data_IF_937760409417
#
_entry.id   IF_937760409417
#
_cell.length_a   1.000
_cell.length_b   1.000
_cell.length_c   1.000
_cell.angle_alpha   90.00
_cell.angle_beta   90.00
_cell.angle_gamma   90.00
#
_symmetry.space_group_name_H-M   'P 1'
#
loop_
_entity.id
_entity.type
_entity.pdbx_description
1 polymer ?
#
# COMPACT_ATOMS: atom_id res chain seq x y z
N UNK A 1 14.92 -2.87 -12.47
CA UNK A 1 13.42 -3.71 -12.50
C UNK A 1 12.95 -2.84 -13.52
N UNK A 2 12.42 -2.98 -14.17
CA UNK A 2 11.39 -1.89 -15.17
C UNK A 2 10.44 -1.75 -15.05
N UNK A 3 10.43 0.09 -15.09
CA UNK A 3 9.44 0.80 -14.69
C UNK A 3 8.07 0.20 -15.30
N UNK A 4 7.24 -0.37 -14.68
CA UNK A 4 5.89 -1.09 -15.03
C UNK A 4 4.86 -0.23 -16.40
N UNK A 5 5.25 -0.73 -17.41
CA UNK A 5 5.24 0.22 -18.55
C UNK A 5 3.19 0.81 -18.21
N UNK A 6 3.20 2.52 -18.24
CA UNK A 6 2.22 3.32 -17.96
C UNK A 6 0.82 3.11 -18.76
N UNK A 7 1.18 1.99 -19.87
CA UNK A 7 -0.17 1.59 -20.74
C UNK A 7 -0.58 0.28 -20.02
N UNK A 8 -0.25 0.00 -19.13
CA UNK A 8 -0.76 -1.39 -18.12
C UNK A 8 -1.12 -1.59 -17.09
N UNK A 9 -1.17 -0.05 -16.34
CA UNK A 9 -1.69 0.12 -15.38
C UNK A 9 -2.90 1.45 -15.47
N UNK A 10 -3.63 1.09 -14.07
CA UNK A 10 -4.61 2.39 -13.77
C UNK A 10 -3.54 2.89 -12.88
N UNK A 11 -3.41 4.32 -12.52
CA UNK A 11 -3.33 4.89 -11.86
C UNK A 11 -4.15 5.44 -10.58
N UNK A 12 -3.72 5.90 -9.53
CA UNK A 12 -4.87 5.92 -7.76
C UNK A 12 -6.46 6.54 -8.29
N UNK A 13 -6.37 7.74 -9.33
CA UNK A 13 -7.16 8.24 -9.88
C UNK A 13 -8.38 7.73 -10.50
N UNK A 14 -7.90 6.95 -11.94
CA UNK A 14 -8.41 5.69 -12.88
C UNK A 14 -9.22 5.02 -11.56
N UNK A 15 -8.27 4.09 -10.86
CA UNK A 15 -8.78 3.30 -10.04
C UNK A 15 -9.57 3.50 -9.21
N UNK A 16 -10.17 4.91 -8.78
CA UNK A 16 -11.10 5.49 -7.69
C UNK A 16 -12.25 5.14 -9.05
N UNK A 17 -11.93 6.59 -10.20
CA UNK A 17 -13.05 6.67 -10.97
C UNK A 17 -14.04 5.21 -11.46
N UNK A 18 -12.78 4.37 -11.95
CA UNK A 18 -13.50 2.69 -12.32
C UNK A 18 -14.23 2.52 -11.04
N UNK A 19 -13.92 2.26 -9.90
CA UNK A 19 -14.47 1.76 -8.12
C UNK A 19 -15.79 2.39 -8.60
N UNK A 20 -16.06 4.09 -8.94
CA UNK A 20 -17.44 4.96 -8.73
C UNK A 20 -17.77 4.31 -9.84
N UNK A 21 -17.58 3.70 -10.83
CA UNK A 21 -18.27 3.26 -12.18
C UNK A 21 -19.04 2.13 -11.79
N UNK A 22 -18.37 1.06 -11.00
CA UNK A 22 -19.02 0.37 -10.14
C UNK A 22 -19.98 -0.04 -9.58
N UNK A 23 -19.92 0.98 -8.76
CA UNK A 23 -20.68 1.58 -7.92
C UNK A 23 -22.00 2.39 -7.80
N UNK A 24 -22.01 3.19 -9.22
CA UNK A 24 -23.27 3.81 -9.71
C UNK A 24 -23.89 2.63 -10.52
N UNK A 25 -23.15 1.93 -11.21
CA UNK A 25 -23.86 0.62 -12.01
C UNK A 25 -24.65 -0.15 -11.49
N UNK A 26 -24.21 -0.49 -9.74
CA UNK A 26 -25.20 -1.20 -9.75
C UNK A 26 -26.60 -0.64 -8.94
N UNK A 27 -26.79 0.39 -9.12
CA UNK A 27 -27.97 1.59 -8.03
C UNK A 27 -29.08 1.72 -9.65
N UNK A 28 -28.41 1.84 -10.60
CA UNK A 28 -28.97 2.05 -11.57
C UNK A 28 -30.02 1.58 -12.45
N UNK A 29 -30.27 -0.04 -11.69
CA UNK A 29 -31.55 -0.50 -11.86
C UNK A 29 -32.42 -0.71 -11.03
N UNK A 30 -33.95 -0.74 -11.41
CA UNK A 30 -34.77 -0.46 -10.51
C UNK A 30 -35.58 -2.59 -10.23
N UNK A 31 -34.70 -3.22 -10.74
CA UNK A 31 -35.25 -4.73 -11.22
C UNK A 31 -34.36 -4.97 -9.84
N UNK A 32 -34.91 -5.65 -8.78
CA UNK A 32 -34.22 -6.71 -7.35
C UNK A 32 -33.23 -7.60 -8.16
N UNK A 33 -33.64 -8.30 -8.55
CA UNK A 33 -32.86 -9.75 -9.23
C UNK A 33 -31.69 -9.52 -10.25
N UNK A 34 -31.95 -8.06 -11.08
CA UNK A 34 -30.67 -7.13 -11.71
C UNK A 34 -29.94 -7.30 -10.89
N UNK A 35 -29.87 -5.91 -9.48
CA UNK A 35 -29.46 -5.54 -8.70
C UNK A 35 -28.27 -6.51 -8.36
N UNK A 36 -28.76 -7.98 -7.34
CA UNK A 36 -28.41 -8.89 -7.17
C UNK A 36 -27.31 -9.37 -7.35
N UNK A 37 -26.98 -9.71 -9.14
CA UNK A 37 -26.34 -10.08 -10.28
C UNK A 37 -25.15 -8.61 -9.97
N UNK A 38 -25.66 -7.70 -10.40
CA UNK A 38 -25.05 -6.53 -10.31
C UNK A 38 -23.67 -6.27 -8.81
N UNK A 39 -24.46 -6.84 -7.78
CA UNK A 39 -23.51 -6.44 -6.58
C UNK A 39 -22.61 -7.65 -6.10
N UNK A 40 -23.14 -9.04 -7.30
CA UNK A 40 -21.88 -10.52 -7.30
C UNK A 40 -20.65 -9.44 -8.06
N UNK A 41 -21.25 -8.71 -9.10
CA UNK A 41 -19.86 -8.19 -9.88
C UNK A 41 -19.26 -6.99 -8.99
N UNK A 42 -19.81 -6.14 -8.48
CA UNK A 42 -19.29 -5.23 -8.01
C UNK A 42 -18.28 -5.58 -6.27
N UNK A 43 -18.12 -7.06 -5.74
CA UNK A 43 -17.80 -7.56 -4.89
C UNK A 43 -16.96 -8.58 -5.66
N UNK A 44 -17.17 -9.04 -6.53
CA UNK A 44 -15.57 -9.60 -7.25
C UNK A 44 -14.58 -8.35 -7.25
N UNK A 45 -15.07 -7.51 -7.80
CA UNK A 45 -14.76 -6.24 -8.57
C UNK A 45 -13.36 -5.67 -7.19
N UNK A 46 -14.63 -5.39 -5.76
CA UNK A 46 -13.60 -4.42 -4.42
C UNK A 46 -13.34 -5.93 -3.87
N UNK A 47 -13.17 -6.95 -4.33
CA UNK A 47 -12.15 -8.35 -3.62
C UNK A 47 -11.00 -7.97 -4.68
N UNK A 48 -10.82 -8.06 -5.58
CA UNK A 48 -9.84 -7.81 -6.75
C UNK A 48 -9.09 -6.60 -6.30
N UNK A 49 -9.90 -5.70 -6.27
CA UNK A 49 -9.38 -4.03 -6.23
C UNK A 49 -8.48 -3.72 -4.55
N UNK A 50 -8.59 -4.36 -3.91
CA UNK A 50 -8.40 -4.22 -2.49
C UNK A 50 -7.30 -5.47 -2.33
N UNK A 51 -7.53 -6.64 -2.48
CA UNK A 51 -6.44 -7.57 -1.88
C UNK A 51 -5.23 -8.08 -3.36
N UNK A 52 -5.64 -7.28 -4.33
CA UNK A 52 -4.60 -7.48 -5.67
C UNK A 52 -5.13 -9.18 -5.90
N UNK A 53 -6.30 -10.21 -5.23
CA UNK A 53 -6.53 -11.68 -5.82
C UNK A 53 -6.78 -11.59 -7.30
N UNK A 54 -6.61 -12.93 -7.39
CA UNK A 54 -6.27 -13.88 -8.92
C UNK A 54 -8.27 -13.75 -9.09
N UNK A 55 -8.98 -13.23 -10.35
CA UNK A 55 -10.15 -13.63 -10.19
C UNK A 55 -10.59 -15.13 -10.06
N UNK A 56 -9.84 -16.15 -10.68
CA UNK A 56 -10.13 -17.63 -10.45
C UNK A 56 -9.62 -17.89 -8.47
N UNK A 57 -9.50 -16.70 -7.89
CA UNK A 57 -9.41 -16.64 -6.47
C UNK A 57 -10.60 -16.63 -5.69
N UNK A 58 -11.06 -15.35 -6.54
CA UNK A 58 -12.16 -14.41 -5.86
C UNK A 58 -13.73 -15.49 -6.26
N UNK A 59 -13.68 -16.32 -7.51
CA UNK A 59 -14.85 -16.62 -7.99
C UNK A 59 -15.27 -18.06 -6.65
N UNK A 60 -13.86 -18.75 -6.41
CA UNK A 60 -13.73 -19.74 -5.56
C UNK A 60 -13.95 -19.51 -4.27
N UNK A 61 -13.91 -18.17 -3.24
CA UNK A 61 -14.46 -17.70 -2.41
C UNK A 61 -15.65 -18.11 -1.86
N UNK A 62 -16.37 -18.53 -0.84
CA UNK A 62 -17.56 -18.15 0.20
C UNK A 62 -17.39 -17.20 0.96
N UNK A 63 -17.97 -16.33 0.73
CA UNK A 63 -17.88 -14.67 1.57
C UNK A 63 -18.35 -14.68 3.20
N UNK A 64 -19.33 -15.95 3.50
CA UNK A 64 -19.91 -15.86 4.65
C UNK A 64 -19.01 -16.75 5.78
N UNK A 65 -17.87 -17.69 5.20
CA UNK A 65 -17.09 -18.35 5.92
C UNK A 65 -15.32 -17.76 5.82
N UNK A 66 -14.90 -17.12 4.52
CA UNK A 66 -13.55 -17.04 3.92
C UNK A 66 -13.33 -15.05 4.36
N UNK A 67 -14.53 -14.02 4.79
CA UNK A 67 -14.19 -13.12 5.32
C UNK A 67 -14.71 -13.21 6.82
N UNK A 68 -13.64 -12.97 7.36
CA UNK A 68 -13.53 -12.34 9.21
C UNK A 68 -14.17 -10.79 8.69
N UNK A 69 -15.28 -10.48 9.62
CA UNK A 69 -15.55 -8.92 10.02
C UNK A 69 -14.96 -8.46 11.21
N UNK A 70 -14.36 -9.41 12.31
CA UNK A 70 -13.90 -8.91 13.66
C UNK A 70 -12.20 -8.62 13.07
N UNK A 71 -11.72 -9.56 12.56
CA UNK A 71 -10.41 -9.09 11.85
C UNK A 71 -10.36 -8.29 10.20
N UNK A 72 -10.98 -7.58 9.61
CA UNK A 72 -11.47 -7.57 8.41
C UNK A 72 -10.31 -8.11 7.39
N UNK A 73 -10.74 -9.30 7.88
CA UNK A 73 -9.68 -10.57 6.82
C UNK A 73 -10.46 -11.20 5.87
N UNK A 74 -9.73 -11.42 4.45
CA UNK A 74 -10.50 -12.56 3.77
C UNK A 74 -9.24 -13.39 3.23
N UNK A 75 -9.64 -15.05 3.39
CA UNK A 75 -8.82 -15.81 3.45
C UNK A 75 -8.63 -16.53 2.02
N UNK A 76 -7.51 -16.57 1.28
CA UNK A 76 -7.53 -17.03 -0.37
C UNK A 76 -6.81 -18.45 0.03
N UNK A 77 -7.31 -19.27 -0.81
CA UNK A 77 -6.25 -20.63 -0.89
C UNK A 77 -7.41 -21.65 -0.01
N UNK A 78 -7.84 -23.04 -0.44
CA UNK A 78 -8.33 -24.15 0.37
C UNK A 78 -6.74 -25.05 1.20
N UNK A 79 -7.49 -24.55 2.38
CA UNK A 79 -6.53 -25.93 3.73
C UNK A 79 -6.96 -27.17 3.01
N UNK A 80 -6.60 -27.67 1.50
CA UNK A 80 -6.70 -28.94 1.23
C UNK A 80 -5.16 -29.85 1.42
N UNK A 81 -5.22 -30.99 2.02
CA UNK A 81 -3.74 -31.66 1.65
C UNK A 81 -3.47 -31.63 0.20
N UNK A 82 -2.07 -31.80 -0.08
CA UNK A 82 -1.66 -32.23 -0.83
C UNK A 82 -1.60 -31.59 -2.20
N UNK A 83 -2.04 -30.05 -2.52
CA UNK A 83 -1.79 -29.06 -3.61
C UNK A 83 -1.10 -28.23 -3.04
N UNK A 84 0.03 -27.53 -2.05
CA UNK A 84 1.64 -27.36 -1.89
C UNK A 84 1.83 -25.68 -2.05
N UNK A 85 0.03 -25.37 -1.96
CA UNK A 85 -0.16 -23.71 -1.82
C UNK A 85 -0.83 -23.36 -0.49
N UNK A 86 -0.09 -22.53 0.06
CA UNK A 86 -0.13 -21.96 1.45
C UNK A 86 -1.36 -21.32 1.41
N UNK A 87 -2.27 -21.34 2.07
CA UNK A 87 -3.65 -20.41 2.72
C UNK A 87 -3.18 -18.91 3.16
N UNK A 88 -3.37 -17.70 2.46
CA UNK A 88 -3.06 -16.71 3.12
C UNK A 88 -4.30 -15.63 3.24
N UNK A 89 -4.29 -14.94 4.50
CA UNK A 89 -4.80 -13.84 4.81
C UNK A 89 -4.70 -12.90 4.17
N UNK A 90 -5.11 -11.90 3.60
CA UNK A 90 -5.25 -10.64 3.17
C UNK A 90 -6.07 -9.65 3.74
N UNK A 91 -5.48 -8.23 4.23
CA UNK A 91 -6.77 -7.51 5.23
C UNK A 91 -7.47 -6.57 4.02
N UNK A 92 -8.79 -6.17 4.20
CA UNK A 92 -9.54 -5.31 3.68
C UNK A 92 -10.06 -4.25 4.39
N UNK A 93 -9.72 -2.59 4.02
CA UNK A 93 -10.26 -1.74 4.43
C UNK A 93 -11.76 -1.64 5.47
N UNK A 94 -11.71 -1.50 6.82
CA UNK A 94 -12.65 -1.34 7.34
C UNK A 94 -14.13 -1.18 6.58
N UNK A 95 -14.24 -0.28 5.79
CA UNK A 95 -15.55 0.12 5.11
C UNK A 95 -16.09 -0.99 3.99
N UNK A 96 -14.53 -1.04 3.52
CA UNK A 96 -14.94 -2.33 2.19
C UNK A 96 -15.34 -3.72 2.84
N UNK A 97 -15.16 -3.98 3.41
CA UNK A 97 -15.41 -5.81 4.77
C UNK A 97 -17.02 -5.18 5.11
N UNK A 98 -16.83 -4.06 5.83
CA UNK A 98 -18.43 -3.85 6.03
C UNK A 98 -19.34 -3.55 5.30
N UNK A 99 -19.20 -2.90 3.72
CA UNK A 99 -19.81 -3.11 2.67
C UNK A 99 -20.23 -4.21 2.00
N UNK A 100 -19.34 -5.22 1.91
CA UNK A 100 -19.23 -6.18 1.19
C UNK A 100 -20.34 -6.99 2.14
N UNK A 101 -20.36 -7.17 3.50
CA UNK A 101 -20.87 -7.55 4.56
C UNK A 101 -22.41 -7.39 4.88
N UNK A 102 -22.66 -6.15 4.20
CA UNK A 102 -24.12 -5.57 4.21
C UNK A 102 -24.53 -6.14 3.08
N UNK A 103 -23.92 -5.78 2.05
CA UNK A 103 -24.65 -6.31 0.36
C UNK A 103 -24.61 -8.22 0.38
N UNK A 104 -24.31 -8.84 1.38
CA UNK A 104 -24.31 -9.91 1.04
C UNK A 104 -25.25 -10.65 2.16
N UNK A 105 -25.89 -10.05 3.72
CA UNK A 105 -26.63 -9.75 4.25
C UNK A 105 -28.01 -10.07 3.81
N UNK A 106 -28.55 -9.11 2.63
CA UNK A 106 -29.47 -9.08 1.97
C UNK A 106 -30.03 -10.26 1.91
N UNK A 107 -31.50 -10.46 1.62
CA UNK A 107 -32.96 -11.60 1.31
C UNK A 107 -32.17 -12.11 0.04
N UNK A 108 -31.95 -11.69 -0.69
CA UNK A 108 -31.16 -12.10 -2.12
C UNK A 108 -30.07 -13.00 -2.40
N UNK A 109 -29.71 -12.80 -1.22
CA UNK A 109 -27.74 -13.63 -0.99
C UNK A 109 -27.77 -14.60 0.01
N UNK A 110 -28.82 -14.38 0.73
CA UNK A 110 -29.18 -15.78 2.00
C UNK A 110 -29.19 -16.97 1.32
N UNK A 111 -30.22 -17.26 0.29
CA UNK A 111 -30.45 -18.71 -0.25
C UNK A 111 -29.35 -18.76 -1.16
N UNK A 112 -28.22 -18.16 -1.23
CA UNK A 112 -27.21 -18.73 -2.13
C UNK A 112 -25.67 -18.92 -1.62
N UNK A 113 -25.79 -19.07 -0.65
CA UNK A 113 -24.52 -19.26 0.12
C UNK A 113 -23.28 -20.03 0.12
N UNK A 114 -23.64 -21.12 -0.74
CA UNK A 114 -22.26 -21.50 -1.47
C UNK A 114 -22.58 -20.97 -2.79
N UNK A 115 -21.42 -21.26 -3.24
CA UNK A 115 -20.92 -20.75 -4.57
C UNK A 115 -21.59 -18.86 -4.90
N UNK A 116 -22.08 -18.14 -4.25
CA UNK A 116 -22.23 -17.21 -4.67
C UNK A 116 -21.90 -16.19 -5.47
N UNK A 117 -20.40 -16.21 -5.43
CA UNK A 117 -18.91 -15.41 -6.59
C UNK A 117 -18.86 -16.89 -7.41
N UNK A 118 -19.31 -17.86 -7.48
CA UNK A 118 -18.98 -18.62 -9.09
C UNK A 118 -20.09 -18.09 -10.07
N UNK A 119 -19.30 -16.90 -10.82
CA UNK A 119 -19.95 -16.54 -12.37
C UNK A 119 -18.75 -17.06 -13.23
N UNK A 120 -18.95 -16.86 -14.46
CA UNK A 120 -18.36 -17.43 -15.11
C UNK A 120 -17.42 -16.27 -15.23
N UNK A 121 -16.41 -17.23 -15.63
CA UNK A 121 -15.29 -15.85 -15.94
C UNK A 121 -14.90 -14.67 -17.41
N UNK A 122 -15.84 -15.44 -17.97
CA UNK A 122 -15.74 -14.57 -19.33
C UNK A 122 -16.97 -13.67 -19.28
N UNK A 123 -18.19 -14.01 -18.55
CA UNK A 123 -18.93 -12.92 -18.00
C UNK A 123 -18.80 -11.52 -17.23
N UNK A 124 -17.34 -12.17 -16.07
CA UNK A 124 -17.16 -11.29 -15.10
C UNK A 124 -16.06 -10.05 -16.31
N UNK A 125 -14.99 -10.88 -16.86
CA UNK A 125 -14.74 -9.75 -17.75
C UNK A 125 -15.36 -8.96 -18.74
N UNK A 126 -16.26 -9.67 -19.33
CA UNK A 126 -17.46 -8.35 -20.30
C UNK A 126 -17.70 -7.33 -19.27
N UNK A 127 -18.41 -7.58 -17.99
CA UNK A 127 -18.77 -6.39 -17.28
C UNK A 127 -17.61 -5.51 -16.86
N UNK A 128 -16.05 -6.49 -16.69
CA UNK A 128 -14.97 -5.36 -16.10
C UNK A 128 -14.67 -4.42 -17.74
N UNK A 129 -14.76 -4.84 -18.95
CA UNK A 129 -14.47 -4.05 -19.76
C UNK A 129 -15.57 -3.04 -20.00
N UNK A 130 -17.46 -3.45 -19.80
CA UNK A 130 -17.98 -2.45 -20.21
C UNK A 130 -17.81 -0.86 -18.87
N UNK A 131 -17.30 -1.27 -17.85
CA UNK A 131 -16.99 -0.64 -16.81
C UNK A 131 -15.68 0.59 -17.07
N UNK A 132 -14.95 0.08 -17.81
CA UNK A 132 -13.76 0.68 -18.14
C UNK A 132 -13.95 1.24 -19.35
N UNK A 133 -14.78 0.93 -20.45
CA UNK A 133 -15.23 2.16 -21.34
C UNK A 133 -16.22 3.04 -21.01
N UNK A 134 -17.06 2.93 -20.21
CA UNK A 134 -17.64 3.57 -19.30
C UNK A 134 -16.81 4.74 -18.40
N UNK A 135 -15.83 4.63 -18.09
CA UNK A 135 -14.68 5.47 -17.52
C UNK A 135 -13.90 6.57 -18.93
N UNK A 136 -14.64 5.99 -20.05
CA UNK A 136 -13.48 6.05 -21.16
C UNK A 136 -12.19 5.53 -21.42
N UNK A 137 -11.98 4.78 -20.78
CA UNK A 137 -10.79 3.90 -20.40
C UNK A 137 -10.45 3.13 -21.73
N UNK A 138 -9.49 2.70 -21.92
CA UNK A 138 -8.89 1.31 -22.81
C UNK A 138 -9.66 0.31 -22.16
N UNK A 139 -10.31 -0.91 -22.70
CA UNK A 139 -11.07 -1.94 -22.60
C UNK A 139 -9.99 -2.89 -21.19
N UNK A 140 -9.06 -2.76 -22.16
CA UNK A 140 -7.94 -4.13 -21.27
C UNK A 140 -7.39 -3.80 -20.26
N UNK A 141 -7.93 -1.96 -19.75
CA UNK A 141 -7.04 -1.58 -18.47
C UNK A 141 -8.26 -2.14 -17.06
N UNK A 142 -9.11 -2.55 -17.68
CA UNK A 142 -10.45 -3.01 -16.87
C UNK A 142 -10.02 -4.37 -16.83
N UNK A 143 -9.49 -5.20 -17.20
CA UNK A 143 -9.34 -6.65 -16.79
C UNK A 143 -8.87 -7.24 -15.88
N UNK A 144 -9.17 -7.61 -14.68
CA UNK A 144 -8.84 -8.65 -13.52
C UNK A 144 -7.07 -8.41 -13.54
N UNK A 145 -6.41 -8.66 -14.47
CA UNK A 145 -5.23 -8.92 -14.31
C UNK A 145 -4.01 -7.56 -14.01
N UNK A 146 -4.82 -6.37 -15.14
CA UNK A 146 -3.95 -5.01 -14.78
C UNK A 146 -4.64 -4.18 -13.70
N UNK A 147 -6.02 -4.47 -13.00
CA UNK A 147 -6.21 -4.39 -11.78
C UNK A 147 -5.36 -4.38 -11.15
N UNK A 148 -5.22 -5.81 -10.55
CA UNK A 148 -3.98 -6.83 -10.26
C UNK A 148 -2.75 -6.26 -10.01
N UNK A 149 -2.07 -5.70 -11.18
CA UNK A 149 -0.81 -5.20 -11.17
C UNK A 149 -0.90 -3.76 -10.85
N UNK A 150 -1.91 -2.60 -11.05
CA UNK A 150 -2.23 -1.76 -10.65
C UNK A 150 -2.58 -1.52 -9.24
N UNK A 151 -3.05 -2.53 -8.58
CA UNK A 151 -3.09 -2.49 -6.99
C UNK A 151 -1.23 -2.77 -6.65
N UNK A 152 -0.84 -3.81 -6.92
CA UNK A 152 0.81 -3.59 -6.51
C UNK A 152 1.47 -2.15 -6.87
N UNK A 153 0.85 -1.91 -7.62
CA UNK A 153 1.83 -0.28 -8.10
C UNK A 153 1.74 0.60 -7.00
N UNK A 154 0.27 0.55 -6.71
CA UNK A 154 -0.35 1.62 -6.24
C UNK A 154 0.27 1.43 -4.34
N UNK A 155 0.32 0.15 -4.42
CA UNK A 155 0.87 -0.45 -2.68
C UNK A 155 2.15 0.04 -2.42
N UNK A 156 3.12 -0.13 -3.34
CA UNK A 156 4.57 0.48 -3.50
C UNK A 156 4.74 1.40 -3.75
N UNK A 157 3.67 1.88 -4.64
CA UNK A 157 4.01 3.78 -4.36
C UNK A 157 3.30 4.67 -3.34
N UNK A 158 2.93 3.77 -2.71
CA UNK A 158 2.47 4.08 -0.88
C UNK A 158 3.53 3.44 -0.17
N UNK A 159 4.92 3.38 -0.36
CA UNK A 159 5.72 2.68 0.37
C UNK A 159 5.54 1.11 0.78
N UNK A 160 4.25 0.56 0.91
CA UNK A 160 4.21 -0.14 0.99
C UNK A 160 5.46 -1.61 1.13
N UNK A 161 5.89 -2.32 2.03
CA UNK A 161 7.36 -3.10 1.32
C UNK A 161 6.98 -4.55 0.29
N UNK A 162 8.27 -4.37 -0.73
CA UNK A 162 7.92 -5.22 -1.68
C UNK A 162 7.50 -6.25 -1.40
N UNK A 163 8.32 -7.20 -0.48
CA UNK A 163 7.74 -8.78 0.18
C UNK A 163 6.77 -8.40 0.77
N UNK A 164 5.90 -7.40 1.64
CA UNK A 164 4.50 -7.46 1.68
C UNK A 164 3.55 -7.81 1.08
N UNK A 165 4.17 -6.93 0.08
CA UNK A 165 2.89 -6.67 -1.61
C UNK A 165 2.87 -8.10 -1.70
N UNK A 166 4.22 -8.92 -2.12
CA UNK A 166 4.85 -10.16 -3.09
C UNK A 166 3.66 -11.09 -2.18
N UNK A 167 3.75 -11.29 -0.86
CA UNK A 167 2.91 -12.33 0.00
C UNK A 167 1.49 -12.02 -0.05
N UNK A 168 1.00 -10.91 0.03
CA UNK A 168 -0.37 -10.09 -0.17
C UNK A 168 -0.89 -10.89 -1.74
N UNK A 169 -0.30 -10.86 -2.68
CA UNK A 169 -0.38 -11.01 -4.12
C UNK A 169 -0.68 -12.80 -3.99
N UNK A 170 0.28 -13.45 -3.44
CA UNK A 170 0.33 -15.05 -3.26
C UNK A 170 1.49 -15.49 -3.89
N UNK A 171 2.70 -14.53 -4.07
CA UNK A 171 3.98 -15.15 -4.39
C UNK A 171 4.83 -15.61 -3.18
N UNK A 172 4.50 -16.92 -3.11
CA UNK A 172 5.02 -18.01 -2.17
C UNK A 172 6.54 -17.41 -1.25
N UNK A 173 6.79 -17.00 -2.09
CA UNK A 173 8.81 -16.86 -1.88
C UNK A 173 9.04 -15.43 -2.07
N UNK A 174 9.31 -14.29 -0.92
CA UNK A 174 10.76 -13.63 -0.55
C UNK A 174 11.88 -14.03 -1.29
N UNK A 175 12.11 -12.84 -1.86
CA UNK A 175 13.35 -13.22 -2.76
C UNK A 175 14.56 -12.44 -1.79
N UNK A 176 15.52 -14.16 -1.72
CA UNK A 176 15.89 -14.20 -0.47
C UNK A 176 17.62 -12.72 -0.63
N UNK A 177 17.07 -12.11 -1.32
CA UNK A 177 18.50 -11.26 -1.84
C UNK A 177 18.20 -9.90 -0.37
N UNK A 178 17.55 -10.00 0.12
CA UNK A 178 17.27 -9.06 1.66
C UNK A 178 17.70 -9.96 3.14
N UNK A 179 19.55 -9.98 3.21
CA UNK A 179 19.75 -10.75 3.98
C UNK A 179 19.54 -10.00 5.35
N UNK A 180 18.54 -9.56 5.69
CA UNK A 180 19.43 -8.26 6.43
C UNK A 180 18.10 -8.26 7.66
N UNK A 181 16.40 -9.38 7.29
CA UNK A 181 15.45 -9.42 8.31
C UNK A 181 14.56 -10.48 7.85
N UNK A 182 14.96 -11.81 8.52
CA UNK A 182 14.16 -12.84 8.14
C UNK A 182 12.53 -12.30 8.35
N UNK A 183 11.62 -12.00 7.45
CA UNK A 183 9.96 -11.91 8.17
C UNK A 183 9.24 -13.59 8.15
N UNK A 184 8.51 -13.19 9.84
CA UNK A 184 7.90 -13.88 10.41
C UNK A 184 6.05 -13.71 9.26
N UNK A 185 5.43 -14.79 8.93
CA UNK A 185 4.19 -14.38 8.43
C UNK A 185 3.51 -13.41 9.20
N UNK A 186 3.58 -13.48 10.53
CA UNK A 186 2.90 -12.73 11.90
C UNK A 186 3.29 -11.11 10.80
N UNK A 187 4.29 -10.42 11.04
CA UNK A 187 5.02 -9.83 11.03
C UNK A 187 4.36 -8.55 9.59
N UNK A 188 4.61 -9.74 8.27
CA UNK A 188 4.10 -9.41 7.07
C UNK A 188 2.55 -8.91 7.35
N UNK A 189 1.74 -9.80 7.73
CA UNK A 189 0.40 -9.64 8.44
C UNK A 189 0.34 -8.25 8.97
N UNK A 190 1.32 -8.14 9.83
CA UNK A 190 0.83 -6.77 10.94
C UNK A 190 1.37 -5.67 9.66
N UNK A 191 2.10 -5.33 9.17
CA UNK A 191 2.26 -5.07 7.53
C UNK A 191 1.59 -4.38 7.01
N UNK A 192 0.63 -5.81 6.85
CA UNK A 192 -0.43 -5.76 5.20
C UNK A 192 -1.70 -4.76 5.65
N UNK A 193 -1.89 -4.95 7.64
CA UNK A 193 -3.16 -4.29 8.28
C UNK A 193 -2.56 -2.67 8.19
N UNK A 194 -1.60 -2.52 8.95
CA UNK A 194 -0.92 -0.92 9.18
C UNK A 194 -1.54 0.02 7.76
N UNK A 195 -0.80 -0.73 6.92
CA UNK A 195 -0.88 -0.32 5.50
C UNK A 195 -2.61 -0.13 4.95
N UNK A 196 -3.10 -1.09 4.68
CA UNK A 196 -4.73 -0.98 4.89
C UNK A 196 -5.86 -0.10 5.76
N UNK A 197 -5.37 0.04 6.66
CA UNK A 197 -6.02 1.08 7.69
C UNK A 197 -5.29 2.08 7.21
N UNK A 198 -3.87 2.87 7.07
CA UNK A 198 -3.86 3.82 6.65
C UNK A 198 -4.30 4.54 5.45
N UNK A 199 -4.33 3.79 4.30
CA UNK A 199 -5.27 3.96 3.29
C UNK A 199 -6.12 4.69 3.32
N UNK A 200 -7.30 4.10 4.56
CA UNK A 200 -8.94 4.35 4.91
C UNK A 200 -8.99 5.85 5.65
N UNK A 201 -7.44 6.30 6.16
CA UNK A 201 -7.44 7.17 7.18
C UNK A 201 -6.50 8.21 6.17
N UNK A 202 -6.89 8.17 5.37
CA UNK A 202 -5.84 9.39 4.76
C UNK A 202 -6.17 11.01 4.59
N UNK A 203 -5.68 11.61 6.19
CA UNK A 203 -4.94 12.82 6.75
C UNK A 203 -3.96 13.15 7.02
N UNK A 204 -2.97 12.66 6.49
CA UNK A 204 -1.54 13.74 6.87
C UNK A 204 -1.15 13.99 5.96
N UNK A 205 -0.05 15.09 6.24
CA UNK A 205 0.33 16.34 5.10
C UNK A 205 2.04 15.71 4.66
N UNK A 206 2.25 14.28 5.90
CA UNK A 206 3.42 13.89 5.30
C UNK A 206 3.68 13.23 4.24
N UNK A 207 4.42 13.42 3.83
CA UNK A 207 4.62 12.34 2.33
C UNK A 207 5.63 11.21 2.13
N UNK A 208 6.19 11.49 3.16
CA UNK A 208 7.44 10.61 3.69
C UNK A 208 7.31 9.26 4.28
N UNK A 209 6.85 7.97 4.73
CA UNK A 209 6.55 7.26 5.59
C UNK A 209 7.51 5.91 5.14
N UNK A 210 8.07 5.46 6.31
CA UNK A 210 9.48 4.44 6.75
C UNK A 210 8.37 3.62 8.00
N UNK A 211 7.99 2.47 7.33
CA UNK A 211 7.62 1.32 8.26
C UNK A 211 8.79 0.57 8.91
N UNK A 212 8.91 0.16 9.88
CA UNK A 212 10.15 -0.44 10.70
C UNK A 212 9.69 -0.80 11.74
N UNK A 213 10.79 -1.68 12.48
CA UNK A 213 10.61 -2.66 13.52
C UNK A 213 11.34 -1.65 14.74
N UNK A 214 11.17 -1.43 15.64
CA UNK A 214 11.42 -0.75 16.59
C UNK A 214 13.09 -1.42 17.09
N UNK A 215 14.07 -1.39 16.76
CA UNK A 215 15.66 -1.69 17.24
C UNK A 215 16.00 -1.18 18.06
N UNK A 216 15.92 0.09 18.90
CA UNK A 216 16.70 0.43 19.66
C UNK A 216 15.47 1.97 20.21
N UNK A 217 15.33 1.68 21.62
CA UNK A 217 15.13 2.79 22.65
C UNK A 217 16.33 3.29 23.57
N UNK A 218 16.50 4.23 23.57
CA UNK A 218 17.11 5.49 24.71
C UNK A 218 16.47 6.26 25.34
N UNK A 219 16.25 5.82 26.57
CA UNK A 219 15.57 6.87 27.48
C UNK A 219 16.63 7.83 28.11
N UNK A 220 16.42 9.07 27.17
CA UNK A 220 16.95 10.12 28.42
C UNK A 220 15.90 10.95 29.32
N UNK A 221 16.69 11.94 29.72
CA UNK A 221 15.55 12.51 30.97
C UNK A 221 14.30 12.52 30.73
N UNK A 222 14.29 13.61 29.59
CA UNK A 222 13.01 14.62 29.04
C UNK A 222 12.87 13.77 27.81
N UNK A 223 13.85 13.10 26.66
CA UNK A 223 13.17 12.88 25.78
C UNK A 223 13.96 11.40 25.25
N UNK A 224 13.55 10.57 24.22
CA UNK A 224 13.72 9.10 24.12
C UNK A 224 14.06 9.35 22.60
N UNK A 225 15.22 8.66 22.35
CA UNK A 225 15.86 8.60 21.35
C UNK A 225 15.41 7.29 20.89
N UNK A 226 14.64 6.92 19.68
CA UNK A 226 14.06 5.64 18.76
C UNK A 226 14.77 5.14 17.39
N UNK A 227 14.87 4.24 17.45
CA UNK A 227 15.89 3.59 16.03
C UNK A 227 14.80 2.59 16.12
N UNK A 228 14.10 3.05 14.45
CA UNK A 228 13.33 1.66 13.68
C UNK A 228 14.63 1.37 13.21
N UNK A 229 13.98 -0.52 12.14
CA UNK A 229 14.89 -0.71 10.97
C UNK A 229 13.66 -0.81 10.34
N UNK A 230 14.07 0.00 9.07
CA UNK A 230 13.51 -0.32 7.51
C UNK A 230 13.12 -1.76 7.30
N UNK A 231 12.58 -2.27 6.03
CA UNK A 231 12.60 -4.05 5.87
C UNK A 231 13.73 -3.51 4.53
N UNK A 232 14.17 -2.86 4.24
CA UNK A 232 15.24 -2.40 3.64
C UNK A 232 16.49 -2.47 4.38
N UNK A 233 16.35 -2.90 5.31
CA UNK A 233 17.64 -2.37 6.56
C UNK A 233 18.27 -1.09 7.00
N UNK A 234 17.30 -0.06 6.25
CA UNK A 234 17.51 1.17 6.91
C UNK A 234 17.66 1.62 8.00
N UNK A 235 18.35 2.48 8.54
CA UNK A 235 17.73 2.68 10.19
C UNK A 235 16.93 4.02 10.11
N UNK A 236 15.97 4.49 10.60
CA UNK A 236 15.68 5.64 10.76
C UNK A 236 15.46 6.05 12.54
N UNK A 237 15.81 7.42 12.43
CA UNK A 237 16.17 7.75 13.95
C UNK A 237 14.91 8.68 14.19
N UNK A 238 14.40 8.75 15.21
CA UNK A 238 13.07 9.81 15.89
C UNK A 238 14.18 10.07 17.07
N UNK A 239 13.26 11.59 17.46
CA UNK A 239 13.33 11.29 19.33
C UNK A 239 11.98 12.13 19.36
N UNK A 240 11.47 11.60 20.62
CA UNK A 240 10.74 11.84 21.02
C UNK A 240 9.99 12.25 22.33
N UNK A 241 8.98 12.78 22.97
CA UNK A 241 9.31 12.98 24.69
C UNK A 241 9.00 11.20 25.02
N UNK A 242 9.15 11.21 26.43
CA UNK A 242 9.07 10.24 27.47
C UNK A 242 7.47 9.87 27.34
N UNK A 243 6.62 10.98 27.74
CA UNK A 243 5.25 10.83 27.48
C UNK A 243 4.85 10.13 26.50
N UNK A 244 5.23 10.90 25.40
CA UNK A 244 4.84 10.00 23.43
C UNK A 244 4.92 8.62 23.99
N UNK A 245 6.66 8.24 23.94
CA UNK A 245 6.93 6.73 24.26
C UNK A 245 6.03 5.83 24.97
N UNK A 246 5.63 6.42 26.18
CA UNK A 246 4.15 5.97 26.77
C UNK A 246 2.76 5.91 26.37
N UNK A 247 2.66 6.81 26.37
CA UNK A 247 0.99 6.94 25.54
C UNK A 247 0.58 5.92 23.91
N UNK A 248 2.28 6.18 23.26
CA UNK A 248 2.07 5.08 22.26
C UNK A 248 2.52 4.02 22.53
N UNK A 249 2.53 3.88 23.89
CA UNK A 249 3.05 1.86 24.16
C UNK A 249 4.17 1.53 23.46
N UNK A 250 4.85 2.12 23.12
CA UNK A 250 6.30 1.86 22.53
C UNK A 250 7.19 0.58 23.05
N UNK A 251 7.55 -0.20 22.52
CA UNK A 251 8.63 -1.38 23.31
C UNK A 251 9.58 -2.13 22.00
N UNK A 252 10.82 -2.27 21.88
CA UNK A 252 11.54 -3.06 21.23
C UNK A 252 10.97 -3.59 20.93
N UNK A 253 10.75 -4.00 19.17
CA UNK A 253 10.35 -4.99 18.61
C UNK A 253 8.66 -4.75 17.92
N UNK A 254 7.87 -3.34 18.50
CA UNK A 254 7.01 -3.18 17.70
C UNK A 254 7.34 -2.44 16.50
N UNK A 255 6.21 -3.02 15.97
CA UNK A 255 6.18 -2.26 14.54
C UNK A 255 5.55 -0.74 14.42
N UNK A 256 6.30 0.05 13.67
CA UNK A 256 5.70 1.32 13.76
C UNK A 256 5.73 2.02 12.29
N UNK A 257 4.82 3.29 12.14
CA UNK A 257 5.47 4.11 10.88
C UNK A 257 6.06 5.44 11.66
N UNK A 258 7.21 6.10 10.99
CA UNK A 258 8.03 7.22 10.70
C UNK A 258 7.57 7.92 9.76
N UNK A 259 6.83 9.15 9.88
CA UNK A 259 6.32 9.91 8.98
C UNK A 259 7.28 11.10 8.98
N UNK A 260 7.63 11.78 7.92
CA UNK A 260 8.06 13.33 7.78
C UNK A 260 7.66 13.80 6.53
N UNK A 261 7.47 15.18 6.87
CA UNK A 261 7.57 15.86 5.68
C UNK A 261 8.01 16.67 4.36
N UNK A 262 7.70 16.41 3.93
CA UNK A 262 8.70 16.63 2.35
C UNK A 262 9.53 17.72 2.53
N UNK A 263 8.91 19.24 3.22
CA UNK A 263 9.98 20.31 3.32
C UNK A 263 10.96 20.38 3.96
N UNK A 264 11.11 19.41 4.78
CA UNK A 264 12.09 18.73 6.18
C UNK A 264 13.48 17.90 5.59
N UNK A 265 13.04 17.12 4.39
CA UNK A 265 13.82 16.25 3.74
C UNK A 265 14.89 17.30 2.97
N UNK A 266 16.10 17.06 3.19
CA UNK A 266 17.21 17.66 2.67
C UNK A 266 18.32 17.19 1.76
N UNK A 267 18.40 17.15 0.26
CA UNK A 267 19.06 16.74 -1.01
C UNK A 267 20.66 17.50 -0.62
N UNK A 268 21.80 16.38 -1.17
CA UNK A 268 22.80 17.22 -0.79
C UNK A 268 23.71 16.30 -2.08
N UNK A 269 24.33 17.03 -2.85
CA UNK A 269 25.34 16.36 -4.10
C UNK A 269 26.71 15.67 -3.65
N UNK A 270 27.06 15.82 -2.96
CA UNK A 270 28.24 15.55 -2.34
C UNK A 270 28.78 13.95 -2.47
N UNK A 271 29.77 14.26 -3.08
CA UNK A 271 30.46 12.55 -3.82
C UNK A 271 30.81 11.93 -2.26
N UNK A 272 31.26 12.38 -1.20
CA UNK A 272 31.57 11.94 0.08
C UNK A 272 30.80 11.47 1.21
N UNK A 273 30.16 12.05 0.87
CA UNK A 273 29.11 12.22 1.50
C UNK A 273 28.44 13.39 2.25
N UNK A 274 27.71 13.95 2.96
CA UNK A 274 27.39 15.28 3.71
C UNK A 274 28.22 14.88 5.19
N UNK A 275 28.88 16.34 5.19
CA UNK A 275 29.48 16.62 6.81
C UNK A 275 28.05 17.27 7.86
N UNK A 276 27.22 16.54 8.17
CA UNK A 276 26.15 17.08 8.62
C UNK A 276 25.84 16.23 9.99
N UNK A 277 25.36 17.27 10.80
CA UNK A 277 24.36 16.64 11.91
C UNK A 277 22.76 15.72 12.32
N UNK A 278 22.62 15.67 10.47
CA UNK A 278 21.18 15.13 10.93
C UNK A 278 21.59 13.13 11.15
N UNK A 279 20.85 13.11 12.03
CA UNK A 279 20.41 11.37 12.08
C UNK A 279 20.22 10.62 11.35
N UNK A 280 19.43 10.90 10.14
CA UNK A 280 19.09 10.30 8.87
C UNK A 280 19.72 10.54 7.56
N UNK A 281 20.16 9.20 7.48
CA UNK A 281 21.10 9.94 5.80
C UNK A 281 21.04 8.93 5.55
N UNK A 282 20.50 9.16 3.97
CA UNK A 282 19.95 8.44 2.67
C UNK A 282 20.92 8.21 1.65
N UNK A 283 21.96 7.53 1.16
CA UNK A 283 22.09 7.27 -0.75
C UNK A 283 21.26 7.20 -1.41
N UNK A 284 20.86 7.75 -2.51
CA UNK A 284 19.63 7.03 -3.25
C UNK A 284 19.93 8.15 -5.09
N UNK A 285 19.32 7.64 -5.89
CA UNK A 285 19.15 8.28 -7.58
C UNK A 285 17.82 9.42 -7.55
N UNK A 286 17.66 10.29 -7.89
CA UNK A 286 16.71 11.03 -8.29
C UNK A 286 16.03 10.31 -9.75
N UNK A 287 15.03 9.62 -9.28
CA UNK A 287 14.00 9.53 -10.00
C UNK A 287 13.15 10.26 -10.63
N UNK A 288 12.37 11.64 -10.22
CA UNK A 288 11.77 12.12 -10.89
C UNK A 288 11.80 13.95 -10.41
N UNK A 289 11.59 14.64 -10.96
CA UNK A 289 11.91 15.91 -10.86
C UNK A 289 10.24 16.76 -10.94
N UNK A 290 9.40 17.37 -10.55
CA UNK A 290 8.83 18.23 -10.59
C UNK A 290 8.36 19.39 -10.46
N UNK A 291 9.30 20.38 -11.71
CA UNK A 291 9.56 21.77 -11.17
C UNK A 291 8.39 22.63 -11.10
N UNK A 292 8.12 23.36 -10.26
CA UNK A 292 7.29 24.64 -10.03
C UNK A 292 7.28 25.98 -10.07
N UNK A 293 7.15 26.92 -10.23
CA UNK A 293 7.39 28.08 -10.23
C UNK A 293 7.95 28.81 -8.94
N UNK A 294 7.40 28.06 -7.67
CA UNK A 294 7.95 28.67 -6.28
C UNK A 294 8.73 27.36 -5.56
N UNK A 295 8.40 26.32 -5.95
CA UNK A 295 8.93 24.71 -5.62
C UNK A 295 9.25 23.90 -6.38
N UNK A 296 10.40 23.09 -5.93
CA UNK A 296 10.71 21.90 -7.07
C UNK A 296 10.49 20.71 -6.19
N UNK A 297 9.61 19.62 -6.54
CA UNK A 297 9.52 18.51 -5.67
C UNK A 297 10.66 17.56 -6.53
N UNK A 298 11.34 16.71 -5.63
CA UNK A 298 12.19 15.97 -5.85
C UNK A 298 11.61 14.49 -5.25
N UNK A 299 11.68 13.40 -6.29
CA UNK A 299 11.41 12.39 -6.04
C UNK A 299 13.00 11.21 -6.41
N UNK A 300 13.38 11.16 -4.76
CA UNK A 300 14.50 10.31 -5.13
C UNK A 300 14.58 8.77 -4.12
N UNK A 301 14.48 7.68 -5.30
CA UNK A 301 14.76 6.38 -4.64
C UNK A 301 15.88 5.98 -3.72
N UNK A 302 15.85 5.27 -2.90
CA UNK A 302 17.19 4.75 -2.31
C UNK A 302 17.13 3.24 -2.52
N UNK A 303 18.32 2.53 -1.61
CA UNK A 303 18.78 1.39 -1.99
C UNK A 303 17.38 0.02 -2.19
N UNK A 304 16.30 0.02 -1.50
CA UNK A 304 15.59 -0.64 -0.99
C UNK A 304 14.12 -0.45 -2.08
N UNK A 305 14.42 0.27 -2.60
CA UNK A 305 13.08 0.57 -3.71
C UNK A 305 12.38 1.67 -3.03
N UNK A 306 12.42 2.52 -1.62
CA UNK A 306 11.20 3.64 -1.09
C UNK A 306 11.89 4.58 -1.84
N UNK A 307 10.94 5.45 -1.89
CA UNK A 307 10.82 6.54 -2.40
C UNK A 307 10.30 7.95 -1.79
N UNK A 308 11.73 8.59 -1.60
CA UNK A 308 11.89 9.94 -0.73
C UNK A 308 11.57 10.94 -2.12
N UNK A 309 10.32 11.84 -1.24
CA UNK A 309 9.41 12.76 -1.99
C UNK A 309 10.54 14.11 -0.66
N UNK A 310 11.36 15.22 -1.34
CA UNK A 310 11.90 16.52 -1.13
C UNK A 310 11.04 17.57 -1.92
N UNK A 311 10.68 18.94 -0.70
CA UNK A 311 10.49 19.81 -1.52
C UNK A 311 11.35 20.97 -0.78
N UNK A 312 11.92 21.59 -2.00
CA UNK A 312 13.06 22.93 -2.03
C UNK A 312 12.30 23.63 -3.20
N UNK A 313 12.69 25.19 -2.73
CA UNK A 313 12.36 26.05 -3.12
C UNK A 313 12.76 26.26 -4.96
N UNK A 314 11.93 26.93 -5.79
CA UNK A 314 13.04 26.80 -7.48
C UNK A 314 14.24 27.37 -7.51
N UNK A 315 14.91 28.13 -6.41
CA UNK A 315 16.01 28.75 -6.39
C UNK A 315 17.00 27.57 -5.90
N UNK A 316 16.52 27.22 -4.65
CA UNK A 316 17.61 26.14 -4.27
C UNK A 316 17.99 24.95 -5.01
N UNK A 317 17.04 25.03 -5.89
CA UNK A 317 16.66 23.62 -7.03
C UNK A 317 17.63 24.32 -7.97
N UNK A 318 17.83 25.50 -8.81
CA UNK A 318 18.93 25.89 -9.48
C UNK A 318 20.04 25.99 -9.22
N UNK A 319 20.52 25.92 -7.76
CA UNK A 319 21.59 26.20 -7.01
C UNK A 319 22.38 24.25 -6.81
N UNK A 320 21.42 23.92 -6.44
CA UNK A 320 21.79 22.07 -5.80
C UNK A 320 22.06 21.63 -7.94
N UNK A 321 21.53 22.66 -8.60
CA UNK A 321 22.01 21.67 -9.85
C UNK A 321 21.92 20.07 -10.11
N UNK A 322 20.85 19.36 -9.18
CA UNK A 322 19.92 18.08 -9.31
C UNK A 322 19.34 17.87 -10.76
N UNK A 323 20.25 16.83 -11.42
CA UNK A 323 18.97 16.32 -12.78
C UNK A 323 18.73 14.96 -12.45
N UNK A 324 17.95 14.18 -13.09
CA UNK A 324 17.29 13.05 -13.65
C UNK A 324 18.44 12.16 -13.50
N UNK A 325 18.56 10.82 -12.71
CA UNK A 325 19.46 9.94 -12.49
C UNK A 325 20.73 9.82 -11.56
N UNK A 326 20.99 11.39 -10.95
CA UNK A 326 21.88 11.85 -10.30
C UNK A 326 21.75 11.33 -8.84
N UNK A 327 23.40 10.71 -8.44
CA UNK A 327 23.06 10.39 -6.46
C UNK A 327 23.39 11.39 -6.16
N UNK A 328 22.56 11.05 -5.44
CA UNK A 328 21.98 12.46 -4.01
C UNK A 328 22.19 11.56 -2.58
N UNK A 329 22.39 12.28 -1.51
CA UNK A 329 22.13 12.45 0.03
C UNK A 329 20.60 12.86 0.52
N UNK A 330 20.14 12.34 1.05
CA UNK A 330 18.89 12.72 1.53
C UNK A 330 19.20 12.82 3.22
N UNK A 331 18.43 13.99 3.52
CA UNK A 331 18.91 14.42 5.05
C UNK A 331 17.85 14.36 5.54
N UNK A 332 17.20 14.34 6.91
CA UNK A 332 16.65 14.99 7.78
C UNK A 332 17.08 14.30 9.09
N UNK A 333 16.31 15.16 10.07
CA UNK A 333 16.76 15.75 11.78
C UNK A 333 15.67 14.65 12.36
N UNK A 334 15.68 14.02 13.53
CA UNK A 334 15.29 13.23 13.76
C UNK A 334 13.97 13.49 14.34
N UNK A 335 14.04 14.69 15.58
CA UNK A 335 13.58 15.45 15.69
C UNK A 335 12.08 16.39 14.86
N UNK A 336 12.19 16.14 13.74
CA UNK A 336 11.42 16.32 12.66
C UNK A 336 10.70 15.15 12.02
N UNK A 337 11.15 13.93 12.92
CA UNK A 337 10.20 12.75 12.43
C UNK A 337 9.12 12.30 13.24
N UNK A 338 8.14 11.59 12.86
CA UNK A 338 6.62 11.93 13.81
C UNK A 338 6.46 10.31 13.99
N UNK A 339 6.18 9.89 14.74
CA UNK A 339 5.92 8.48 15.31
C UNK A 339 4.26 8.14 14.79
N UNK A 340 3.65 7.03 14.03
CA UNK A 340 2.10 6.68 13.87
C UNK A 340 1.99 5.64 14.38
N UNK A 341 1.00 5.31 15.36
CA UNK A 341 0.42 3.98 15.80
C UNK A 341 -0.88 3.53 14.73
N UNK A 342 -1.06 2.36 14.17
CA UNK A 342 -1.94 2.05 13.25
C UNK A 342 -3.35 2.05 14.60
#
# INVERSE_FOLDING_TARGET
MNHPDRNTCLDSTQLHELEQSFRRWTGETLRPDVRIARYRILIIFLLIRYTGAKLSEVLNLDPFQDIDVETYTVSFGRVIGDSGRASRKVHLPEAVCREIRGMIAGPGFKKASAGMLRVDPGFVRRKFYERAEACGFIKALGAPEPLRRSRAVELIENNMPFPAVQMMMGHSTPNPVSSYISFSEEEILEVTRFFMEKESRRKTSARNSFFGKIGTIQEGDIQTRIELITLGGHKVTTIITNDSVKRLGLKKGKWITAEIKAPWVILDKSINGPESSADNVFNGVVEKIIQGEINTEYRVRISDGTKICSIVTSESCRRLALGLGDRVWVLFNSASVVLMTG
#
